data_IF_760317885882
#
_entry.id   IF_760317885882
#
_cell.length_a   1.000
_cell.length_b   1.000
_cell.length_c   1.000
_cell.angle_alpha   90.00
_cell.angle_beta   90.00
_cell.angle_gamma   90.00
#
_symmetry.space_group_name_H-M   'P 1'
#
loop_
_entity.id
_entity.type
_entity.pdbx_description
1 polymer ?
#
# COMPACT_ATOMS: atom_id res chain seq x y z
N UNK A 1 -5.83 -10.36 -11.02
CA UNK A 1 -4.94 -9.11 -10.57
C UNK A 1 -3.52 -8.55 -9.97
N UNK A 2 -2.99 -7.80 -10.67
CA UNK A 2 -1.56 -7.16 -10.50
C UNK A 2 -2.09 -6.42 -9.27
N UNK A 3 -0.91 -5.95 -8.02
CA UNK A 3 -1.19 -5.04 -7.22
C UNK A 3 -0.02 -4.10 -7.59
N UNK A 4 -0.39 -2.54 -7.59
CA UNK A 4 0.23 -1.73 -7.32
C UNK A 4 1.10 -1.08 -5.90
N UNK A 5 2.15 -1.33 -5.68
CA UNK A 5 2.45 -0.91 -4.10
C UNK A 5 3.18 0.69 -3.85
N UNK A 6 2.70 1.66 -4.15
CA UNK A 6 3.30 3.29 -3.65
C UNK A 6 4.65 2.84 -2.76
N UNK A 7 6.02 2.85 -3.10
CA UNK A 7 7.08 2.62 -2.15
C UNK A 7 8.17 3.77 -2.28
N UNK A 8 7.70 4.64 -2.98
CA UNK A 8 8.44 5.91 -2.80
C UNK A 8 8.55 7.08 -2.30
N UNK A 9 7.86 7.14 -1.78
CA UNK A 9 7.28 8.65 -0.70
C UNK A 9 8.58 8.77 0.23
N UNK A 10 8.92 10.26 0.51
CA UNK A 10 9.99 10.32 1.52
C UNK A 10 9.38 10.38 2.86
N UNK A 11 8.31 9.56 3.22
CA UNK A 11 8.00 9.76 4.64
C UNK A 11 8.42 11.03 5.58
N UNK A 12 8.31 12.19 5.36
CA UNK A 12 8.40 13.15 5.86
C UNK A 12 7.25 13.74 7.09
N UNK A 13 6.53 12.94 7.07
CA UNK A 13 5.32 12.70 8.08
C UNK A 13 5.62 12.12 9.70
N UNK A 14 6.80 10.84 9.44
CA UNK A 14 7.84 10.10 10.90
C UNK A 14 9.00 10.89 10.70
N UNK A 15 9.29 11.73 11.46
CA UNK A 15 10.70 12.59 11.93
C UNK A 15 11.26 11.58 13.05
N UNK A 16 11.15 10.80 13.80
CA UNK A 16 12.06 10.31 14.48
C UNK A 16 12.62 8.68 14.14
N UNK A 17 11.70 7.96 12.86
CA UNK A 17 12.15 6.74 12.71
C UNK A 17 12.89 6.63 10.84
N UNK A 18 11.92 8.14 10.54
CA UNK A 18 12.19 7.38 8.94
C UNK A 18 13.52 8.39 7.88
N UNK A 19 14.37 8.72 9.10
CA UNK A 19 15.28 9.65 8.91
C UNK A 19 16.58 7.76 8.16
N UNK A 20 16.25 6.64 8.68
CA UNK A 20 17.30 5.85 8.73
C UNK A 20 16.36 4.99 7.72
N UNK A 21 14.65 4.82 7.36
CA UNK A 21 14.48 3.39 6.88
C UNK A 21 13.09 3.99 6.39
N UNK A 22 12.82 3.66 5.24
CA UNK A 22 11.61 4.24 4.48
C UNK A 22 10.50 3.81 4.95
N UNK A 23 9.38 4.46 4.66
CA UNK A 23 7.97 4.21 5.70
C UNK A 23 7.60 2.80 5.51
N UNK A 24 7.26 1.77 4.26
CA UNK A 24 6.56 0.97 3.54
C UNK A 24 7.77 -0.24 4.90
N UNK A 25 8.89 0.53 4.87
CA UNK A 25 10.00 -1.01 5.76
C UNK A 25 9.92 -0.54 7.12
N UNK A 26 8.98 -0.06 7.82
CA UNK A 26 8.63 -0.04 9.45
C UNK A 26 8.35 -1.05 9.57
N UNK A 27 9.14 -1.72 10.76
CA UNK A 27 8.95 -3.11 11.37
C UNK A 27 7.40 -3.43 12.03
N UNK A 28 6.44 -4.06 11.95
CA UNK A 28 5.50 -4.78 12.41
C UNK A 28 6.30 -5.83 13.57
N UNK A 29 6.54 -5.90 14.51
CA UNK A 29 7.19 -7.48 15.08
C UNK A 29 8.32 -7.46 13.71
N UNK A 30 8.35 -8.81 13.49
CA UNK A 30 9.77 -9.10 12.58
C UNK A 30 9.66 -8.66 11.18
N UNK A 31 8.69 -8.64 10.50
CA UNK A 31 7.91 -7.84 9.07
C UNK A 31 7.78 -6.91 8.93
N UNK A 32 8.28 -5.88 7.63
CA UNK A 32 7.80 -4.42 7.40
C UNK A 32 6.29 -4.55 7.39
N UNK A 33 5.59 -3.42 7.49
CA UNK A 33 4.59 -3.05 6.70
C UNK A 33 4.25 -3.32 5.09
N UNK A 34 5.74 -3.17 4.53
CA UNK A 34 4.58 -3.42 3.22
C UNK A 34 4.66 -5.33 2.61
N UNK A 35 5.72 -5.96 3.78
CA UNK A 35 5.40 -7.50 3.40
C UNK A 35 3.99 -7.87 4.08
N UNK A 36 3.17 -7.28 5.14
CA UNK A 36 2.08 -7.51 6.02
C UNK A 36 0.96 -6.97 4.65
N UNK A 37 0.88 -6.02 3.84
CA UNK A 37 0.29 -5.26 3.03
C UNK A 37 0.18 -6.96 1.40
N UNK A 38 1.82 -7.14 1.52
CA UNK A 38 1.45 -7.68 0.37
C UNK A 38 1.10 -9.09 0.71
N UNK A 39 1.04 -9.39 1.92
CA UNK A 39 0.41 -10.58 3.24
C UNK A 39 -1.20 -10.84 2.77
N UNK A 40 -1.54 -9.52 2.47
CA UNK A 40 -2.65 -9.17 3.12
C UNK A 40 -3.39 -9.47 1.47
N UNK A 41 -3.11 -9.44 0.44
CA UNK A 41 -3.21 -9.08 -0.94
C UNK A 41 -3.00 -10.28 -1.33
N UNK A 42 -2.07 -11.22 -0.89
CA UNK A 42 -1.53 -12.59 -1.21
C UNK A 42 -2.30 -13.67 -0.88
N UNK A 43 -3.16 -13.29 0.48
CA UNK A 43 -3.92 -13.99 0.92
C UNK A 43 -5.73 -14.28 0.55
N UNK A 44 -5.72 -13.48 -0.27
CA UNK A 44 -7.20 -12.96 -1.31
C UNK A 44 -6.47 -13.61 -2.80
N UNK A 45 -5.14 -14.34 -2.78
CA UNK A 45 -5.07 -14.46 -4.12
C UNK A 45 -4.14 -13.42 -5.04
N UNK A 46 -3.81 -12.41 -4.77
CA UNK A 46 -3.10 -11.27 -5.92
C UNK A 46 -2.00 -11.64 -5.21
N UNK A 47 -1.22 -12.21 -6.20
CA UNK A 47 0.35 -11.96 -5.43
C UNK A 47 1.33 -11.69 -6.71
N UNK A 48 0.90 -10.85 -7.86
CA UNK A 48 1.98 -11.02 -8.52
C UNK A 48 1.73 -8.66 -8.13
N UNK A 49 3.29 -8.41 -7.15
CA UNK A 49 3.14 -7.42 -7.30
C UNK A 49 4.34 -6.17 -8.13
N UNK A 50 3.71 -5.57 -8.13
CA UNK A 50 4.41 -4.17 -8.87
C UNK A 50 4.93 -3.40 -7.67
N UNK A 51 5.98 -2.90 -7.09
CA UNK A 51 6.74 -1.76 -6.36
C UNK A 51 7.25 -0.56 -6.64
N UNK A 52 6.35 0.22 -6.82
CA UNK A 52 6.67 1.58 -7.56
C UNK A 52 7.77 2.18 -6.84
N UNK A 53 8.81 2.08 -6.95
CA UNK A 53 9.92 2.63 -6.00
C UNK A 53 10.49 3.88 -6.11
N UNK A 54 11.28 4.62 -4.75
CA UNK A 54 11.86 5.63 -5.47
C UNK A 54 12.68 6.14 -4.10
N UNK A 55 12.47 7.31 -3.16
CA UNK A 55 13.51 7.45 -2.12
C UNK A 55 13.61 5.78 -1.46
N UNK A 56 14.77 5.69 -1.26
CA UNK A 56 16.22 4.70 -0.28
C UNK A 56 15.02 3.23 -1.13
N UNK A 57 14.60 2.96 -2.39
CA UNK A 57 14.83 2.29 -3.18
C UNK A 57 15.58 0.79 -2.94
N UNK A 58 17.19 0.72 -2.62
CA UNK A 58 17.96 -0.13 -1.85
C UNK A 58 17.64 -1.04 -0.57
N UNK A 59 17.06 0.28 0.36
CA UNK A 59 16.39 -0.92 1.40
C UNK A 59 15.46 -1.62 1.04
N UNK A 60 14.38 -1.05 -0.25
CA UNK A 60 13.29 -2.55 0.05
C UNK A 60 13.52 -3.83 -1.25
N UNK A 61 14.23 -3.21 -2.02
CA UNK A 61 15.33 -4.49 -2.97
C UNK A 61 15.82 -5.02 -2.02
N UNK A 62 16.75 -4.65 -1.07
CA UNK A 62 18.01 -5.47 0.28
C UNK A 62 17.00 -6.31 0.71
N UNK A 63 15.84 -5.74 1.53
CA UNK A 63 14.74 -6.99 2.08
C UNK A 63 14.44 -8.04 1.60
N UNK A 64 14.11 -7.75 -0.15
CA UNK A 64 13.44 -9.23 -0.54
C UNK A 64 14.85 -9.65 -1.09
N UNK A 65 15.83 -8.93 -1.98
CA UNK A 65 16.79 -9.93 -2.12
C UNK A 65 17.42 -10.81 -1.14
N UNK A 66 17.94 -10.22 -0.15
CA UNK A 66 18.03 -11.07 1.10
C UNK A 66 16.69 -11.85 2.32
N UNK A 67 15.95 -11.65 1.05
CA UNK A 67 14.98 -12.31 2.67
C UNK A 67 14.77 -13.69 3.43
N UNK A 68 15.29 -13.36 4.56
CA UNK A 68 15.31 -14.37 5.68
C UNK A 68 14.23 -15.13 5.55
N UNK A 69 14.01 -16.42 5.21
CA UNK A 69 12.71 -17.40 5.45
C UNK A 69 12.94 -17.92 7.31
N UNK A 70 13.96 -18.26 7.70
CA UNK A 70 14.03 -18.55 8.62
C UNK A 70 14.07 -17.59 9.94
N UNK A 71 13.53 -16.58 9.66
CA UNK A 71 13.21 -15.50 10.56
C UNK A 71 12.09 -16.06 10.42
N UNK A 72 10.87 -15.79 9.65
CA UNK A 72 9.17 -16.08 9.07
C UNK A 72 9.06 -17.19 9.30
N UNK A 73 9.38 -18.39 9.08
CA UNK A 73 8.98 -19.37 9.06
C UNK A 73 9.48 -20.62 9.53
N UNK A 74 9.09 -21.96 9.81
CA UNK A 74 9.48 -22.62 11.07
C UNK A 74 10.19 -23.71 9.99
N UNK A 75 11.23 -24.20 10.87
CA UNK A 75 12.49 -25.04 10.02
C UNK A 75 12.90 -26.14 10.68
N UNK A 76 13.40 -26.87 10.00
CA UNK A 76 14.34 -28.13 10.80
C UNK A 76 15.83 -27.97 10.50
N UNK A 77 16.46 -27.68 11.72
CA UNK A 77 17.80 -27.73 12.04
C UNK A 77 18.83 -28.94 12.33
N UNK A 78 19.52 -29.29 10.98
CA UNK A 78 20.05 -30.82 11.35
C UNK A 78 21.74 -30.66 10.54
N UNK A 79 22.08 -31.68 11.13
CA UNK A 79 23.52 -32.22 10.36
C UNK A 79 24.44 -31.19 11.38
N UNK A 80 24.70 -30.60 12.29
CA UNK A 80 24.86 -29.60 13.16
C UNK A 80 25.31 -27.75 12.74
N UNK A 81 24.13 -27.95 12.10
CA UNK A 81 24.02 -26.07 11.07
C UNK A 81 24.74 -26.69 10.09
N UNK A 82 24.47 -27.35 9.45
CA UNK A 82 24.39 -27.40 7.98
C UNK A 82 23.53 -27.14 7.09
N UNK A 83 22.30 -27.73 7.64
CA UNK A 83 21.61 -28.03 6.60
C UNK A 83 20.08 -27.31 7.37
N UNK A 84 19.32 -26.63 6.44
CA UNK A 84 18.17 -26.02 6.91
C UNK A 84 17.06 -26.69 6.11
N UNK A 85 16.25 -26.92 6.64
CA UNK A 85 15.07 -27.42 5.22
C UNK A 85 13.39 -26.74 6.45
N UNK A 86 13.25 -25.87 5.48
CA UNK A 86 11.68 -25.19 5.31
C UNK A 86 10.74 -26.27 5.91
N UNK A 87 9.80 -25.73 6.59
CA UNK A 87 8.45 -26.57 6.23
C UNK A 87 7.56 -25.67 5.45
N UNK A 88 7.43 -24.54 5.42
CA UNK A 88 6.61 -23.35 4.36
C UNK A 88 7.78 -22.50 4.24
N UNK A 89 6.88 -21.87 3.65
CA UNK A 89 7.62 -20.64 2.55
C UNK A 89 6.79 -19.75 2.83
N UNK A 90 6.42 -18.48 2.94
CA UNK A 90 5.57 -17.77 2.74
C UNK A 90 5.23 -16.26 1.62
N UNK A 91 6.68 -16.40 0.75
CA UNK A 91 6.47 -15.94 -0.60
C UNK A 91 6.81 -16.68 -1.83
N UNK A 92 7.01 -17.87 -1.30
CA UNK A 92 7.74 -18.58 -2.52
C UNK A 92 6.98 -18.25 -4.06
N UNK A 93 5.47 -18.10 -4.24
CA UNK A 93 4.84 -18.35 -5.18
C UNK A 93 4.19 -16.74 -5.01
N UNK A 94 5.40 -16.18 -4.83
CA UNK A 94 4.84 -14.03 -5.25
C UNK A 94 5.77 -13.84 -6.48
N UNK A 95 5.44 -13.39 -7.03
CA UNK A 95 6.18 -12.07 -8.09
C UNK A 95 5.99 -11.39 -7.81
N UNK A 96 7.39 -10.40 -8.01
CA UNK A 96 7.58 -8.88 -7.72
C UNK A 96 8.67 -8.53 -8.10
N UNK A 97 8.23 -7.23 -9.40
CA UNK A 97 8.52 -6.49 -9.80
C UNK A 97 8.66 -5.13 -9.20
N UNK A 98 10.05 -4.60 -9.47
CA UNK A 98 10.77 -3.60 -8.65
C UNK A 98 10.92 -2.52 -9.71
N UNK A 99 9.95 -1.39 -9.70
CA UNK A 99 10.35 -0.85 -10.62
C UNK A 99 10.97 0.88 -10.12
N UNK A 100 12.01 1.35 -11.06
CA UNK A 100 12.44 2.67 -10.09
C UNK A 100 11.88 3.85 -10.58
N UNK A 101 10.60 4.42 -10.15
CA UNK A 101 9.71 5.23 -10.33
C UNK A 101 9.82 7.00 -10.48
N UNK A 102 11.55 6.81 -9.63
CA UNK A 102 11.76 8.48 -9.35
C UNK A 102 11.84 9.02 -8.37
N UNK A 103 12.50 9.56 -7.90
CA UNK A 103 12.55 10.20 -6.44
C UNK A 103 11.67 11.29 -6.38
N UNK A 104 11.77 12.12 -7.35
CA UNK A 104 10.86 13.56 -7.33
C UNK A 104 9.09 13.22 -8.09
N UNK A 105 9.13 11.53 -7.73
CA UNK A 105 7.78 11.57 -8.40
C UNK A 105 6.72 11.54 -7.22
N UNK A 106 5.59 11.62 -7.77
CA UNK A 106 4.49 11.77 -7.26
C UNK A 106 3.64 10.83 -7.70
N UNK A 107 2.61 10.54 -6.65
CA UNK A 107 1.52 9.64 -6.23
C UNK A 107 1.12 8.74 -8.37
N UNK A 108 0.19 9.93 -8.88
CA UNK A 108 -0.10 9.95 -10.18
C UNK A 108 1.24 9.64 -11.18
N UNK A 109 2.57 10.27 -10.95
CA UNK A 109 3.50 9.84 -12.23
C UNK A 109 3.72 8.66 -11.72
N UNK A 110 3.60 8.10 -10.10
CA UNK A 110 4.19 6.72 -10.04
C UNK A 110 2.98 5.58 -10.71
N UNK A 111 2.38 5.96 -10.99
CA UNK A 111 1.19 5.21 -11.00
C UNK A 111 1.46 5.18 -13.14
N UNK A 112 1.43 5.71 -13.47
CA UNK A 112 1.51 6.18 -14.99
C UNK A 112 2.93 5.47 -15.34
N UNK A 113 3.96 5.53 -14.44
CA UNK A 113 5.45 4.68 -14.70
C UNK A 113 5.12 3.60 -14.59
N UNK A 114 4.61 2.58 -13.94
CA UNK A 114 3.90 1.66 -14.43
C UNK A 114 3.05 0.83 -15.18
N UNK A 115 2.24 1.42 -15.82
CA UNK A 115 1.22 1.21 -17.01
C UNK A 115 1.86 0.06 -17.78
N UNK A 116 2.95 -0.19 -18.11
CA UNK A 116 3.03 -1.18 -19.07
C UNK A 116 3.32 -2.47 -18.49
N UNK A 117 3.68 -2.06 -16.77
CA UNK A 117 3.64 -3.80 -16.08
C UNK A 117 2.68 -4.33 -16.18
N UNK A 118 1.22 -3.22 -16.20
CA UNK A 118 -0.04 -3.67 -16.04
C UNK A 118 -0.65 -4.27 -16.98
N UNK A 119 0.23 -4.41 -18.14
CA UNK A 119 -0.50 -5.04 -19.82
C UNK A 119 -1.33 -6.26 -19.87
N UNK A 120 -1.97 -6.66 -19.79
CA UNK A 120 -3.00 -7.73 -19.83
C UNK A 120 -4.07 -8.03 -18.50
N UNK A 121 -3.88 -7.01 -17.41
CA UNK A 121 -5.04 -6.84 -16.52
C UNK A 121 -6.35 -6.09 -17.31
N UNK A 122 -7.61 -6.36 -17.02
CA UNK A 122 -8.58 -5.66 -17.39
C UNK A 122 -9.17 -4.61 -16.05
N UNK A 123 -8.38 -5.25 -14.82
CA UNK A 123 -8.56 -4.34 -13.34
C UNK A 123 -7.00 -4.93 -12.65
N UNK A 124 -6.87 -3.33 -12.38
CA UNK A 124 -5.24 -3.67 -11.09
C UNK A 124 -5.75 -2.95 -9.64
N UNK A 125 -4.98 -3.66 -8.61
CA UNK A 125 -5.28 -2.73 -7.41
C UNK A 125 -3.96 -1.73 -7.22
N UNK A 126 -4.35 -0.87 -6.23
CA UNK A 126 -3.61 -0.03 -6.06
C UNK A 126 -3.19 0.24 -4.34
N UNK A 127 -2.09 0.27 -4.11
CA UNK A 127 -2.10 0.70 -2.34
C UNK A 127 -0.87 1.61 -2.21
N UNK A 128 -1.54 2.73 -0.99
CA UNK A 128 -0.13 3.95 -0.67
C UNK A 128 1.31 2.81 0.08
N UNK A 129 0.87 1.37 0.33
CA UNK A 129 2.15 0.84 1.38
C UNK A 129 2.24 1.28 2.33
N UNK A 130 1.32 1.98 3.03
CA UNK A 130 1.58 2.32 4.57
C UNK A 130 0.39 2.74 5.60
N UNK A 131 -0.37 2.16 5.28
CA UNK A 131 -1.84 1.44 5.58
C UNK A 131 -2.60 0.14 6.23
N UNK A 132 -2.58 -0.46 7.31
CA UNK A 132 -3.18 -1.63 7.30
C UNK A 132 -4.77 -1.51 7.50
N UNK A 133 -5.38 -2.94 7.24
CA UNK A 133 -6.73 -3.08 7.14
C UNK A 133 -7.12 -3.96 7.03
N UNK A 134 -8.36 -5.19 7.69
CA UNK A 134 -9.01 -6.04 7.57
C UNK A 134 -10.13 -6.12 6.99
N UNK A 135 -10.00 -4.98 5.79
CA UNK A 135 -10.88 -4.98 4.61
C UNK A 135 -10.85 -6.37 4.26
N UNK A 136 -12.48 -6.90 4.11
CA UNK A 136 -12.72 -8.18 3.51
C UNK A 136 -12.47 -7.76 1.49
N UNK A 137 -11.65 -7.70 0.94
CA UNK A 137 -11.25 -7.54 -0.01
C UNK A 137 -12.49 -8.00 -1.10
N UNK A 138 -12.67 -8.86 -1.57
CA UNK A 138 -13.26 -9.87 -2.33
C UNK A 138 -14.41 -8.72 -2.19
N UNK A 139 -15.38 -8.63 -1.00
CA UNK A 139 -16.64 -7.50 -1.12
C UNK A 139 -16.15 -6.32 -1.77
N UNK A 140 -14.82 -5.60 -1.39
CA UNK A 140 -14.51 -4.70 -2.66
C UNK A 140 -14.63 -5.01 -3.97
N UNK A 141 -13.66 -5.88 -4.66
CA UNK A 141 -13.68 -6.54 -5.84
C UNK A 141 -14.84 -6.33 -6.52
N UNK A 142 -16.31 -6.95 -5.98
CA UNK A 142 -17.45 -7.78 -6.27
C UNK A 142 -18.13 -6.60 -6.52
N UNK A 143 -17.94 -5.32 -5.20
CA UNK A 143 -18.72 -4.20 -5.88
C UNK A 143 -18.40 -3.58 -6.18
N UNK A 144 -17.33 -3.20 -6.94
CA UNK A 144 -16.93 -2.31 -8.27
C UNK A 144 -16.81 -3.07 -9.51
N UNK A 145 -16.82 -4.52 -9.64
CA UNK A 145 -17.22 -5.69 -10.79
C UNK A 145 -18.85 -4.81 -11.25
N UNK A 146 -19.77 -4.64 -10.18
CA UNK A 146 -21.31 -4.58 -10.48
C UNK A 146 -21.13 -3.05 -10.92
N UNK A 147 -20.73 -2.05 -11.19
CA UNK A 147 -20.36 -0.89 -11.49
C UNK A 147 -19.66 -0.74 -13.18
N UNK A 148 -19.81 -0.99 -14.03
CA UNK A 148 -19.14 -0.97 -15.41
C UNK A 148 -18.49 -0.09 -15.95
N UNK A 149 -19.37 1.45 -15.44
CA UNK A 149 -19.06 2.88 -16.34
C UNK A 149 -18.02 3.49 -15.24
N UNK A 150 -17.93 2.96 -14.00
CA UNK A 150 -16.87 3.36 -13.12
C UNK A 150 -15.43 2.91 -14.17
N UNK A 151 -14.41 3.39 -13.31
CA UNK A 151 -12.89 3.06 -13.73
C UNK A 151 -12.35 3.22 -12.84
N UNK A 152 -12.71 3.59 -11.36
CA UNK A 152 -11.81 3.82 -10.13
C UNK A 152 -12.73 3.47 -9.36
N UNK A 153 -11.97 2.84 -8.12
CA UNK A 153 -12.92 2.64 -6.86
C UNK A 153 -11.72 2.71 -5.66
N UNK A 154 -12.46 3.12 -4.25
CA UNK A 154 -11.52 3.17 -3.01
C UNK A 154 -11.96 3.08 -2.31
N UNK A 155 -11.69 2.72 -0.73
CA UNK A 155 -11.89 2.66 0.46
C UNK A 155 -11.99 3.80 0.46
N UNK A 156 -13.21 4.58 1.74
CA UNK A 156 -13.13 5.62 2.84
C UNK A 156 -13.41 4.96 4.26
N UNK A 157 -13.00 5.32 5.53
CA UNK A 157 -12.79 5.05 6.59
C UNK A 157 -13.32 6.64 7.30
N UNK A 158 -14.22 6.24 7.99
CA UNK A 158 -14.79 7.26 9.19
C UNK A 158 -13.51 7.40 10.51
N UNK A 159 -12.89 8.45 10.34
CA UNK A 159 -11.92 8.40 11.83
C UNK A 159 -12.74 8.10 13.10
N UNK A 160 -12.61 7.03 14.38
CA UNK A 160 -13.17 6.58 15.33
C UNK A 160 -11.90 7.56 16.36
N UNK A 161 -10.74 8.73 16.25
CA UNK A 161 -9.76 8.46 16.76
C UNK A 161 -10.25 9.84 18.17
N UNK A 162 -9.30 10.17 19.23
CA UNK A 162 -9.94 10.92 19.97
C UNK A 162 -9.72 11.96 19.71
N UNK A 163 -9.89 12.49 18.92
CA UNK A 163 -9.66 14.02 18.70
C UNK A 163 -11.47 15.00 18.54
N UNK A 164 -11.80 16.04 18.51
CA UNK A 164 -12.90 16.51 18.28
C UNK A 164 -12.74 18.15 17.07
N UNK A 165 -13.92 18.34 16.43
CA UNK A 165 -13.76 18.77 15.67
C UNK A 165 -14.59 19.86 15.81
N UNK A 166 -13.76 21.67 16.10
CA UNK A 166 -14.26 22.89 16.02
C UNK A 166 -14.89 23.15 15.29
N UNK A 167 -16.12 23.87 15.21
CA UNK A 167 -17.21 24.59 14.14
C UNK A 167 -16.64 25.61 14.48
N UNK A 168 -16.07 26.88 13.99
CA UNK A 168 -16.42 27.92 14.40
C UNK A 168 -17.02 29.19 13.18
N UNK A 169 -17.02 30.52 13.10
CA UNK A 169 -17.35 31.26 12.40
C UNK A 169 -15.95 32.09 12.23
N UNK A 170 -16.67 32.73 11.17
CA UNK A 170 -15.12 33.77 10.32
C UNK A 170 -14.39 34.51 11.43
N UNK A 171 -15.22 34.91 12.92
CA UNK A 171 -14.85 36.01 13.44
C UNK A 171 -13.89 34.96 14.72
N UNK A 172 -14.18 33.48 14.23
CA UNK A 172 -13.34 32.98 15.48
C UNK A 172 -14.27 32.64 16.64
N UNK A 173 -15.45 33.09 16.58
CA UNK A 173 -16.34 32.25 18.33
C UNK A 173 -16.37 31.03 17.63
N UNK A 174 -16.25 30.29 18.88
CA UNK A 174 -16.73 28.65 19.02
C UNK A 174 -18.09 28.43 18.70
N UNK A 175 -18.85 27.67 17.87
CA UNK A 175 -20.54 27.65 17.95
C UNK A 175 -20.93 25.94 18.01
N UNK A 176 -19.80 25.28 17.97
CA UNK A 176 -19.77 23.39 18.22
C UNK A 176 -18.49 22.81 18.67
N UNK A 177 -17.98 21.82 19.35
CA UNK A 177 -17.51 20.77 19.69
C UNK A 177 -17.76 19.69 19.68
N UNK A 178 -17.14 18.33 18.89
CA UNK A 178 -17.77 17.55 19.12
C UNK A 178 -17.26 16.34 18.66
N UNK A 179 -17.18 15.01 18.98
CA UNK A 179 -15.96 13.82 18.82
C UNK A 179 -16.23 13.78 17.21
N UNK A 180 -14.80 13.74 16.31
CA UNK A 180 -14.61 13.30 15.15
C UNK A 180 -15.48 11.96 14.40
N UNK A 181 -16.24 11.45 15.27
CA UNK A 181 -16.59 9.98 14.94
C UNK A 181 -17.53 10.83 14.28
N UNK A 182 -18.47 11.94 14.93
CA UNK A 182 -19.65 12.59 14.84
C UNK A 182 -19.26 13.60 13.75
N UNK A 183 -18.35 13.85 13.21
CA UNK A 183 -18.71 14.86 11.87
C UNK A 183 -18.74 13.77 10.63
N UNK A 184 -18.88 14.66 9.37
CA UNK A 184 -19.49 13.52 8.35
C UNK A 184 -18.11 13.67 7.33
N UNK A 185 -17.31 13.69 8.25
CA UNK A 185 -15.74 13.38 7.33
C UNK A 185 -15.56 12.13 7.20
N UNK A 186 -14.92 11.83 5.91
CA UNK A 186 -14.51 10.72 5.17
C UNK A 186 -12.75 10.64 4.65
N UNK A 187 -12.23 10.14 5.28
CA UNK A 187 -10.90 9.94 4.79
C UNK A 187 -10.49 8.80 3.30
N UNK A 188 -9.81 9.35 2.48
CA UNK A 188 -9.17 8.09 1.67
C UNK A 188 -8.27 7.48 2.42
N UNK A 189 -8.39 5.82 2.12
CA UNK A 189 -7.41 4.85 2.84
C UNK A 189 -6.24 4.56 2.56
N UNK A 190 -6.47 4.84 0.78
CA UNK A 190 -5.47 4.48 0.11
C UNK A 190 -5.22 2.91 -0.86
N UNK A 191 -6.71 2.14 -0.38
CA UNK A 191 -7.17 0.93 -1.21
C UNK A 191 -7.51 1.32 -2.23
N UNK A 192 -6.95 0.86 -3.23
CA UNK A 192 -7.59 1.23 -4.60
C UNK A 192 -8.04 0.29 -5.81
N UNK A 193 -8.60 0.27 -6.62
CA UNK A 193 -9.59 -0.68 -7.22
C UNK A 193 -9.28 -0.01 -8.65
N UNK A 194 -9.06 -0.16 -9.76
CA UNK A 194 -8.51 0.14 -11.20
C UNK A 194 -8.67 -0.55 -12.07
N UNK A 195 -9.60 0.22 -13.18
CA UNK A 195 -9.89 -0.77 -14.39
C UNK A 195 -8.31 0.60 -15.50
N UNK A 196 -7.81 -0.09 -16.83
CA UNK A 196 -6.61 0.44 -17.56
C UNK A 196 -7.26 1.92 -17.84
N UNK A 197 -8.69 1.85 -18.17
CA UNK A 197 -8.79 3.30 -18.68
C UNK A 197 -8.83 4.37 -17.66
N UNK A 198 -8.41 4.09 -16.38
CA UNK A 198 -8.04 5.48 -15.58
C UNK A 198 -6.61 6.17 -16.02
N UNK A 199 -6.15 5.51 -16.98
CA UNK A 199 -5.53 6.55 -17.68
C UNK A 199 -5.67 7.10 -18.50
N UNK A 200 -6.57 7.31 -19.46
CA UNK A 200 -6.85 7.79 -20.19
C UNK A 200 -7.43 9.21 -19.10
N UNK A 201 -7.88 9.37 -18.08
CA UNK A 201 -8.17 10.41 -17.31
C UNK A 201 -7.25 10.67 -16.56
N UNK A 202 -5.82 10.71 -16.54
CA UNK A 202 -4.64 11.23 -16.01
C UNK A 202 -3.68 11.88 -17.31
N UNK A 203 -3.31 12.80 -16.57
CA UNK A 203 -1.79 13.29 -17.23
C UNK A 203 -0.63 13.62 -16.40
N UNK A 204 0.56 12.80 -17.46
CA UNK A 204 1.75 12.90 -16.42
C UNK A 204 2.18 14.35 -15.73
N UNK A 205 2.33 14.74 -14.25
CA UNK A 205 2.45 15.58 -13.73
C UNK A 205 1.40 15.82 -12.59
N UNK A 206 0.29 15.14 -12.59
CA UNK A 206 -0.99 15.00 -11.86
C UNK A 206 -0.73 14.04 -10.50
N UNK A 207 -1.63 14.39 -9.51
CA UNK A 207 -1.56 13.61 -8.66
C UNK A 207 -2.66 12.63 -8.98
N UNK A 208 -2.79 11.70 -8.12
CA UNK A 208 -3.98 10.51 -8.02
C UNK A 208 -4.81 11.14 -7.21
N UNK A 209 -4.90 12.01 -6.32
CA UNK A 209 -5.98 12.19 -5.61
C UNK A 209 -5.58 14.20 -5.36
N UNK A 210 -6.84 15.02 -5.52
CA UNK A 210 -6.84 16.28 -5.09
C UNK A 210 -7.44 16.46 -3.82
#
# INVERSE_FOLDING_TARGET
MKVVLFCGGQGTRLRDYSETIPKPMVPIGYRPILWNIMKYYAHFGHKDFILALGYKADRIKDYFVNYDETISNDFVFSKGGKAIELLSSDIDDWRITFVDTGIQSNIGMRLMRVQEHLQGEEMFLANYADGLSNLYLPDMIEHFTTQPDKVASFMTYQPTASFHVVRMTDEGLVTNIAPIAHSNLWLNTGYFLFKQEVFDYMKYGEELVV
#
